data_IF_401773385718
#
_entry.id   IF_401773385718
#
_cell.length_a   1.000
_cell.length_b   1.000
_cell.length_c   1.000
_cell.angle_alpha   90.00
_cell.angle_beta   90.00
_cell.angle_gamma   90.00
#
_symmetry.space_group_name_H-M   'P 1'
#
loop_
_entity.id
_entity.type
_entity.pdbx_description
1 polymer ?
#
# COMPACT_ATOMS: atom_id res chain seq x y z
N UNK A 1 11.27 19.38 -2.04
CA UNK A 1 10.26 19.19 -1.00
C UNK A 1 11.08 18.76 0.50
N UNK A 2 10.72 17.19 0.33
CA UNK A 2 11.65 16.45 1.24
C UNK A 2 12.74 16.57 1.82
N UNK A 3 13.75 16.91 0.63
CA UNK A 3 15.20 17.13 0.96
C UNK A 3 15.16 18.82 1.45
N UNK A 4 14.56 19.62 1.02
CA UNK A 4 14.60 20.47 2.20
C UNK A 4 14.26 20.66 3.34
N UNK A 5 13.29 19.81 3.36
CA UNK A 5 13.08 19.22 5.33
C UNK A 5 14.28 18.42 5.85
N UNK A 6 15.53 18.18 4.90
CA UNK A 6 16.10 17.32 5.94
C UNK A 6 15.93 15.83 5.65
N UNK A 7 14.89 15.92 4.87
CA UNK A 7 14.24 14.19 5.07
C UNK A 7 15.21 13.53 3.49
N UNK A 8 15.17 12.30 3.71
CA UNK A 8 15.28 11.29 2.57
C UNK A 8 14.60 9.96 2.33
N UNK A 9 13.71 10.30 1.25
CA UNK A 9 13.23 9.15 1.06
C UNK A 9 14.01 7.97 -0.11
N UNK A 10 13.61 6.65 0.75
CA UNK A 10 14.38 6.13 0.08
C UNK A 10 12.83 4.95 -0.68
N UNK A 11 13.10 4.51 -2.03
CA UNK A 11 12.39 3.58 -2.39
C UNK A 11 12.62 2.30 -2.73
N UNK A 12 12.10 1.31 -2.30
CA UNK A 12 12.67 -0.26 -2.14
C UNK A 12 11.49 -0.89 -3.46
N UNK A 13 10.42 -0.43 -3.41
CA UNK A 13 9.77 -0.49 -4.65
C UNK A 13 8.88 0.38 -5.64
N UNK A 14 8.79 -0.18 -6.88
CA UNK A 14 8.00 0.80 -8.00
C UNK A 14 7.14 -0.03 -8.77
N UNK A 15 7.60 -0.17 -9.72
CA UNK A 15 6.73 -1.00 -10.65
C UNK A 15 6.82 -2.64 -10.65
N UNK A 16 6.06 -3.48 -10.29
CA UNK A 16 6.79 -4.73 -10.58
C UNK A 16 5.52 -5.75 -11.70
N UNK A 17 6.45 -6.41 -12.92
CA UNK A 17 6.14 -6.97 -13.31
C UNK A 17 5.14 -8.44 -13.25
N UNK A 18 4.24 -8.62 -14.08
CA UNK A 18 3.40 -9.66 -13.52
C UNK A 18 3.83 -10.70 -13.22
N UNK A 19 4.80 -11.30 -13.84
CA UNK A 19 5.65 -12.64 -13.33
C UNK A 19 6.15 -12.50 -12.10
N UNK A 20 7.07 -11.22 -11.96
CA UNK A 20 7.54 -11.21 -10.61
C UNK A 20 6.77 -11.23 -9.81
N UNK A 21 5.60 -10.22 -9.53
CA UNK A 21 3.94 -10.44 -8.92
C UNK A 21 3.52 -11.99 -8.30
N UNK A 22 3.86 -13.08 -9.22
CA UNK A 22 3.41 -13.81 -9.48
C UNK A 22 4.05 -14.89 -8.21
N UNK A 23 5.31 -14.98 -8.49
CA UNK A 23 6.74 -15.43 -7.93
C UNK A 23 6.69 -14.93 -6.08
N UNK A 24 6.30 -13.61 -5.90
CA UNK A 24 6.08 -12.91 -4.61
C UNK A 24 4.98 -13.67 -3.94
N UNK A 25 3.96 -13.64 -4.43
CA UNK A 25 2.77 -14.30 -3.91
C UNK A 25 2.85 -16.01 -3.73
N UNK A 26 3.69 -16.30 -4.18
CA UNK A 26 3.92 -18.18 -4.67
C UNK A 26 4.77 -18.32 -3.38
N UNK A 27 5.77 -17.51 -3.08
CA UNK A 27 6.73 -17.26 -2.43
C UNK A 27 6.01 -17.17 -0.77
N UNK A 28 5.25 -16.02 -0.86
CA UNK A 28 4.70 -16.21 0.51
C UNK A 28 3.52 -16.93 0.86
N UNK A 29 2.79 -17.57 0.12
CA UNK A 29 1.91 -18.30 0.34
C UNK A 29 3.06 -19.81 1.11
N UNK A 30 3.99 -20.00 0.36
CA UNK A 30 5.03 -20.94 0.86
C UNK A 30 5.13 -20.72 1.91
N UNK A 31 5.47 -19.76 2.61
CA UNK A 31 6.17 -18.82 4.00
C UNK A 31 5.17 -19.71 5.24
N UNK A 32 3.63 -18.97 4.82
CA UNK A 32 2.61 -19.51 5.40
C UNK A 32 2.22 -20.69 5.53
N UNK A 33 1.92 -21.39 4.38
CA UNK A 33 2.39 -22.89 4.68
C UNK A 33 3.54 -23.48 5.45
N UNK A 34 4.63 -23.39 5.47
CA UNK A 34 5.80 -23.51 6.19
C UNK A 34 5.60 -23.07 7.69
N UNK A 35 5.56 -21.86 8.61
CA UNK A 35 5.74 -20.83 9.59
C UNK A 35 4.18 -21.32 10.39
N UNK A 36 3.35 -21.35 9.45
CA UNK A 36 1.72 -21.69 10.50
C UNK A 36 1.23 -23.13 10.02
N UNK A 37 1.94 -23.91 9.70
CA UNK A 37 1.28 -25.18 9.30
C UNK A 37 0.15 -25.62 8.31
N UNK A 38 -0.24 -24.36 7.81
CA UNK A 38 -1.39 -24.19 6.79
C UNK A 38 -1.43 -25.51 5.84
N UNK A 39 -2.43 -25.59 5.27
CA UNK A 39 -2.92 -26.47 3.57
C UNK A 39 -2.60 -25.52 2.73
N UNK A 40 -2.51 -25.94 1.07
CA UNK A 40 -1.70 -25.10 0.36
C UNK A 40 -3.07 -23.62 0.05
N UNK A 41 -4.41 -24.69 0.24
CA UNK A 41 -5.30 -23.44 0.24
C UNK A 41 -5.61 -22.75 0.88
N UNK A 42 -5.48 -22.65 2.14
CA UNK A 42 -5.44 -21.40 3.31
C UNK A 42 -4.11 -20.65 3.59
N UNK A 43 -2.93 -21.09 3.17
CA UNK A 43 -1.79 -20.40 3.09
C UNK A 43 -2.23 -19.19 1.46
N UNK A 44 -2.31 -19.97 0.87
CA UNK A 44 -2.67 -18.90 -0.68
C UNK A 44 -3.72 -18.26 -0.08
N UNK A 45 -5.15 -18.26 0.89
CA UNK A 45 -6.13 -17.48 1.16
C UNK A 45 -5.40 -16.25 2.10
N UNK A 46 -4.88 -16.58 2.86
CA UNK A 46 -4.49 -15.91 4.08
C UNK A 46 -2.65 -15.05 3.05
N UNK A 47 -2.34 -15.65 2.34
CA UNK A 47 -1.21 -14.46 1.76
C UNK A 47 -1.64 -13.49 0.97
N UNK A 48 -3.10 -13.35 0.61
CA UNK A 48 -3.77 -12.49 -0.33
C UNK A 48 -3.89 -11.58 0.73
N UNK A 49 -3.96 -11.49 1.57
CA UNK A 49 -4.11 -10.00 2.89
C UNK A 49 -2.38 -9.45 2.98
N UNK A 50 -1.60 -10.03 2.62
CA UNK A 50 -0.19 -9.06 2.47
C UNK A 50 0.52 -9.02 0.97
N UNK A 51 0.32 -10.10 0.35
CA UNK A 51 0.11 -9.57 -0.93
C UNK A 51 -0.44 -10.19 -2.36
N UNK A 52 -0.40 -9.26 -3.00
CA UNK A 52 -1.50 -9.78 -4.08
C UNK A 52 -1.23 -10.48 -5.09
N UNK A 53 -1.87 -11.60 -5.83
CA UNK A 53 -1.69 -12.37 -7.17
C UNK A 53 -1.43 -11.08 -8.38
N UNK A 54 -0.96 -11.80 -8.79
CA UNK A 54 -0.64 -11.24 -10.15
C UNK A 54 -1.98 -10.96 -11.15
N UNK A 55 -1.90 -9.47 -11.40
CA UNK A 55 -2.90 -8.78 -12.11
C UNK A 55 -3.74 -8.19 -11.25
N UNK A 56 -3.55 -8.52 -9.71
CA UNK A 56 -4.31 -7.68 -9.04
C UNK A 56 -3.58 -6.77 -8.08
N UNK A 57 -1.95 -6.54 -7.81
CA UNK A 57 -1.49 -5.86 -7.77
C UNK A 57 -1.37 -4.33 -7.73
N UNK A 58 -1.68 -3.49 -7.18
CA UNK A 58 -1.11 -1.85 -7.32
C UNK A 58 -0.33 -1.87 -8.29
N UNK A 59 1.18 -2.21 -7.90
CA UNK A 59 2.57 -2.16 -7.89
C UNK A 59 2.56 -2.34 -9.86
N UNK A 60 1.37 -3.44 -10.25
CA UNK A 60 1.83 -3.77 -11.53
C UNK A 60 1.20 -2.64 -12.06
N UNK A 61 0.15 -1.55 -11.62
CA UNK A 61 -0.11 -0.09 -12.71
C UNK A 61 1.17 0.78 -12.61
N UNK A 62 2.25 0.99 -11.95
CA UNK A 62 2.95 1.83 -11.94
C UNK A 62 2.89 3.09 -11.06
N UNK A 63 1.68 3.11 -10.42
CA UNK A 63 1.29 4.10 -9.80
C UNK A 63 1.90 4.43 -8.22
N UNK A 64 2.04 3.15 -7.64
CA UNK A 64 2.38 2.46 -6.35
C UNK A 64 3.80 2.33 -6.33
N UNK A 65 4.14 2.97 -5.39
CA UNK A 65 6.03 2.95 -4.69
C UNK A 65 5.67 2.99 -2.77
N UNK A 66 6.94 1.96 -2.99
CA UNK A 66 7.24 1.42 -1.30
C UNK A 66 8.62 2.32 -1.05
N UNK A 67 8.25 2.95 0.49
CA UNK A 67 9.30 3.28 1.15
C UNK A 67 9.77 2.27 1.78
N UNK A 68 11.19 2.72 1.99
CA UNK A 68 12.23 1.68 3.23
C UNK A 68 11.60 1.94 4.43
N UNK A 69 11.08 0.99 5.49
CA UNK A 69 10.94 1.22 6.76
C UNK A 69 10.50 -0.02 7.24
N UNK A 70 10.49 -0.37 8.61
CA UNK A 70 9.77 -1.23 9.32
C UNK A 70 8.42 -1.37 9.25
N UNK A 71 7.88 -1.53 8.90
CA UNK A 71 6.10 -1.90 8.87
C UNK A 71 5.67 -1.20 9.95
N UNK A 72 6.05 -2.11 11.14
CA UNK A 72 5.45 -2.28 11.88
C UNK A 72 6.01 -0.82 13.32
N UNK A 73 7.51 0.12 12.86
CA UNK A 73 7.60 1.08 13.38
C UNK A 73 7.77 2.52 12.39
N UNK A 74 7.51 2.35 11.60
CA UNK A 74 7.25 3.04 10.21
C UNK A 74 6.73 4.26 11.03
N UNK A 75 5.10 3.95 11.29
CA UNK A 75 4.02 5.51 11.93
C UNK A 75 4.79 5.68 13.22
N UNK A 76 6.03 5.79 14.10
CA UNK A 76 6.86 6.47 14.63
C UNK A 76 7.54 7.43 14.08
N UNK A 77 8.12 6.97 12.47
CA UNK A 77 9.22 7.47 11.69
C UNK A 77 8.51 9.25 11.72
N UNK A 78 9.89 10.02 11.56
CA UNK A 78 9.67 11.56 11.51
C UNK A 78 9.21 11.40 9.75
N UNK A 79 9.70 10.79 9.08
CA UNK A 79 9.20 10.39 7.56
C UNK A 79 7.82 10.25 7.24
N UNK A 80 7.26 9.33 8.08
CA UNK A 80 5.55 9.44 8.44
C UNK A 80 4.85 10.22 8.65
N UNK A 81 5.55 10.86 9.44
CA UNK A 81 4.31 12.63 10.13
C UNK A 81 5.13 13.50 8.77
N UNK A 82 5.72 13.46 7.99
CA UNK A 82 6.19 14.50 6.93
C UNK A 82 4.80 14.33 5.70
N UNK A 83 5.14 12.87 5.40
CA UNK A 83 4.13 12.13 4.29
C UNK A 83 2.64 12.42 4.65
N UNK A 84 2.05 12.07 6.04
CA UNK A 84 0.93 12.35 6.16
C UNK A 84 0.23 13.53 5.99
N UNK A 85 1.35 15.00 6.28
CA UNK A 85 1.60 16.29 6.83
C UNK A 85 1.63 16.59 4.77
N UNK A 86 1.99 16.14 4.36
CA UNK A 86 3.16 16.79 3.13
C UNK A 86 2.10 15.99 1.92
N UNK A 87 1.87 15.19 1.37
CA UNK A 87 1.94 13.95 0.47
C UNK A 87 1.25 13.93 -0.30
N UNK A 88 -0.02 14.46 0.35
CA UNK A 88 -1.60 15.26 -0.53
C UNK A 88 -1.12 16.24 -1.59
N UNK A 89 -0.27 16.82 -1.33
CA UNK A 89 -0.43 18.35 -2.18
C UNK A 89 0.65 17.67 -3.34
N UNK A 90 1.22 16.31 -2.99
CA UNK A 90 1.99 16.30 -4.69
C UNK A 90 0.85 14.49 -5.23
N UNK A 91 -0.39 14.62 -5.05
CA UNK A 91 -1.13 13.89 -5.36
C UNK A 91 -1.28 12.62 -4.79
N UNK A 92 -0.12 12.32 -3.55
CA UNK A 92 -0.39 10.53 -3.01
C UNK A 92 -0.89 10.80 -1.93
N UNK A 93 -1.41 9.05 -1.75
CA UNK A 93 -2.25 8.73 -0.21
C UNK A 93 -1.51 7.66 0.02
N UNK A 94 -1.85 7.07 1.46
CA UNK A 94 -1.47 5.77 1.61
C UNK A 94 -2.30 4.85 0.98
N UNK A 95 -1.68 3.79 0.35
CA UNK A 95 -2.59 2.76 -0.08
C UNK A 95 -3.15 2.02 0.65
N UNK A 96 -2.77 1.72 1.63
CA UNK A 96 -3.27 0.35 3.15
C UNK A 96 -3.40 1.29 4.35
N UNK A 97 -4.63 2.09 4.58
CA UNK A 97 -4.17 2.89 6.06
C UNK A 97 -4.91 2.17 7.03
N UNK A 98 -4.50 2.47 7.99
CA UNK A 98 -5.18 1.36 9.24
C UNK A 98 -6.84 1.76 9.46
N UNK A 99 -6.99 0.43 10.01
CA UNK A 99 -8.64 0.82 10.06
C UNK A 99 -9.60 0.46 8.29
N UNK A 100 -9.37 0.04 7.77
CA UNK A 100 -9.69 0.33 6.08
C UNK A 100 -9.42 -1.02 5.25
N UNK A 101 -9.27 -2.17 5.87
CA UNK A 101 -8.01 -3.86 5.83
C UNK A 101 -9.66 -4.40 5.09
N UNK A 102 -11.41 -3.71 5.41
CA UNK A 102 -12.79 -4.03 4.57
C UNK A 102 -12.61 -3.95 3.81
N UNK A 103 -12.08 -2.57 3.34
CA UNK A 103 -12.31 -1.84 2.17
C UNK A 103 -11.00 -2.58 1.31
N UNK A 104 -9.98 -2.63 1.42
CA UNK A 104 -8.54 -2.37 1.05
C UNK A 104 -8.34 -4.61 0.95
N UNK A 105 -8.74 -5.05 1.60
CA UNK A 105 -8.93 -6.51 1.63
C UNK A 105 -7.15 -6.98 1.69
N UNK A 106 -6.28 -5.79 2.08
CA UNK A 106 -4.86 -5.86 2.75
C UNK A 106 -4.84 -5.59 3.76
N UNK A 107 -3.34 -6.19 4.78
CA UNK A 107 -3.54 -5.64 6.23
C UNK A 107 -2.76 -4.01 5.95
N UNK A 108 -3.13 -3.73 6.92
CA UNK A 108 -2.59 -2.08 6.65
C UNK A 108 -0.67 -2.21 6.49
N UNK A 109 -0.70 -0.99 5.81
CA UNK A 109 0.76 -1.39 5.38
C UNK A 109 0.80 0.17 5.06
N UNK A 110 1.66 1.31 6.27
CA UNK A 110 1.96 2.45 6.37
C UNK A 110 3.35 2.90 5.47
N UNK A 111 4.17 2.44 4.74
CA UNK A 111 4.94 2.46 3.86
C UNK A 111 4.69 2.11 2.05
N UNK A 112 3.18 1.80 1.77
CA UNK A 112 2.91 2.06 0.67
C UNK A 112 2.00 3.58 0.37
N UNK A 113 2.77 3.82 -0.93
CA UNK A 113 2.02 4.86 -1.44
C UNK A 113 1.67 4.61 -2.81
N UNK A 114 0.48 5.30 -3.09
CA UNK A 114 -0.51 5.50 -4.53
C UNK A 114 -0.56 7.04 -4.76
N UNK A 115 -0.38 7.35 -6.13
CA UNK A 115 -0.43 8.22 -6.71
C UNK A 115 -1.56 8.39 -7.36
N UNK A 116 -2.79 9.42 -6.90
CA UNK A 116 -4.01 9.35 -7.32
C UNK A 116 -4.06 10.71 -7.64
N UNK A 117 -2.95 11.77 -7.81
CA UNK A 117 -3.46 12.98 -8.83
C UNK A 117 -4.06 14.18 -7.24
N UNK A 118 -3.52 15.24 -7.12
CA UNK A 118 -3.72 16.62 -6.08
C UNK A 118 -4.94 16.82 -5.47
N UNK A 119 -6.19 16.88 -6.38
CA UNK A 119 -7.59 17.08 -6.35
C UNK A 119 -8.44 16.09 -5.93
N UNK A 120 -8.01 14.92 -6.30
CA UNK A 120 -8.64 13.36 -5.34
C UNK A 120 -7.88 13.01 -4.21
N UNK A 121 -6.35 12.89 -3.95
CA UNK A 121 -5.74 13.10 -2.61
C UNK A 121 -5.82 13.90 -1.55
N UNK A 122 -6.48 15.26 -2.10
CA UNK A 122 -7.05 15.99 -0.61
C UNK A 122 -8.40 15.72 -0.64
N UNK A 123 -9.04 15.73 -1.56
CA UNK A 123 -10.80 15.22 -1.21
C UNK A 123 -10.68 13.39 -0.63
N UNK A 124 -10.08 12.85 -0.60
CA UNK A 124 -9.85 11.47 -0.18
C UNK A 124 -9.31 12.09 1.56
N UNK A 125 -8.25 12.36 1.39
CA UNK A 125 -7.72 13.75 3.01
C UNK A 125 -8.74 13.62 3.87
N UNK A 126 -9.45 14.93 3.18
CA UNK A 126 -10.37 15.49 4.02
C UNK A 126 -12.00 14.70 4.30
N UNK A 127 -11.89 13.52 3.57
CA UNK A 127 -13.24 12.53 3.99
C UNK A 127 -12.41 11.69 4.71
N UNK A 128 -11.17 11.16 5.12
CA UNK A 128 -10.58 10.08 5.61
C UNK A 128 -10.84 9.10 4.81
N UNK A 129 -11.17 9.03 3.43
CA UNK A 129 -11.50 7.66 3.02
C UNK A 129 -10.47 6.96 2.20
N UNK A 130 -10.21 5.58 2.22
CA UNK A 130 -9.30 4.85 1.51
C UNK A 130 -9.58 5.09 -0.03
N UNK A 131 -8.73 4.24 -1.26
CA UNK A 131 -9.09 4.70 -2.63
C UNK A 131 -10.25 4.07 -3.06
N UNK A 132 -10.66 2.51 -2.63
CA UNK A 132 -11.98 2.03 -2.59
C UNK A 132 -12.95 2.56 -2.47
N UNK A 133 -13.06 3.57 -0.90
CA UNK A 133 -14.19 4.57 -0.47
C UNK A 133 -14.52 5.33 -1.19
N UNK A 134 -13.57 6.17 -1.62
CA UNK A 134 -13.29 7.55 -2.40
C UNK A 134 -13.93 6.88 -4.01
N UNK A 135 -13.49 5.67 -4.58
CA UNK A 135 -13.96 5.83 -6.20
C UNK A 135 -15.56 5.34 -5.68
N UNK A 136 -15.82 4.42 -4.52
CA UNK A 136 -17.93 4.12 -4.24
C UNK A 136 -18.43 5.32 -4.31
N UNK A 137 -17.61 6.33 -3.23
CA UNK A 137 -18.17 7.92 -3.54
C UNK A 137 -18.35 8.65 -4.79
N UNK A 138 -17.29 8.74 -5.99
CA UNK A 138 -17.51 9.31 -7.06
C UNK A 138 -18.57 8.72 -8.22
N UNK A 139 -18.83 7.37 -8.04
CA UNK A 139 -19.60 6.33 -8.36
C UNK A 139 -20.78 6.52 -8.50
N UNK A 140 -20.96 7.22 -7.14
CA UNK A 140 -22.29 7.65 -6.64
C UNK A 140 -22.64 8.99 -6.35
N UNK A 141 -21.81 9.54 -7.85
CA UNK A 141 -22.15 11.15 -7.72
C UNK A 141 -22.70 11.30 -8.97
#
# INVERSE_FOLDING_TARGET
AAKEDNLVLIFTDGYVYYEEQGERFEKTAQQKMNDENLTAVMAKTTARAQTRMAGESDFQTGLCLRIAGDKETFKQSRTYSWLKANMGKYGFVFRYPEGKNNYTYVDPDPTVLRYVGGSNASAMQERSMCLEEYISYIDDQ
#
